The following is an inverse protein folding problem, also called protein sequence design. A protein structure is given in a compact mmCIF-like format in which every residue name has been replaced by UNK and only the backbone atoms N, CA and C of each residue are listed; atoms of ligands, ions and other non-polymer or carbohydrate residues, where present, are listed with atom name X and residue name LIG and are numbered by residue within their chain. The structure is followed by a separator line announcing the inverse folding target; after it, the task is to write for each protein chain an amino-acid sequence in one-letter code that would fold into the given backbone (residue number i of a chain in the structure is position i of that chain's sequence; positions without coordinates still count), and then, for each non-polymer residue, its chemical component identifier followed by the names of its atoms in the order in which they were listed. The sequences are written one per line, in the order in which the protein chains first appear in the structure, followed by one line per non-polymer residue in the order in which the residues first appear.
data_IF_605879551197
#
_entry.id   IF_605879551197
#
_cell.length_a   1.000
_cell.length_b   1.000
_cell.length_c   1.000
_cell.angle_alpha   90.00
_cell.angle_beta   90.00
_cell.angle_gamma   90.00
#
_symmetry.space_group_name_H-M   'P 1'
#
loop_
_entity.id
_entity.type
_entity.pdbx_description
1 polymer ?
#
# COMPACT_ATOMS: atom_id res chain seq x y z
N UNK A 1 5.76 -6.48 -18.96
CA UNK A 1 6.19 -5.35 -18.18
C UNK A 1 5.32 -4.69 -18.30
N UNK A 2 5.05 -4.11 -16.45
CA UNK A 2 4.22 -3.49 -16.09
C UNK A 2 4.52 -1.99 -16.23
N UNK A 3 3.68 -1.42 -17.11
CA UNK A 3 3.82 -0.06 -17.56
C UNK A 3 2.64 0.83 -16.82
N UNK A 4 2.80 2.06 -16.98
CA UNK A 4 1.88 3.20 -16.34
C UNK A 4 1.06 3.49 -17.41
N UNK A 5 0.05 3.99 -17.01
CA UNK A 5 -0.49 4.50 -18.43
C UNK A 5 -1.67 6.03 -17.49
N UNK A 6 -1.11 7.32 -17.64
CA UNK A 6 -2.12 8.22 -16.91
C UNK A 6 -3.51 8.76 -18.01
N UNK A 7 -4.84 8.16 -17.10
CA UNK A 7 -6.11 8.57 -18.49
C UNK A 7 -5.97 9.56 -18.82
N UNK A 8 -6.58 9.29 -20.68
CA UNK A 8 -6.57 10.64 -21.11
C UNK A 8 -8.37 10.93 -21.60
N UNK A 9 -8.62 12.07 -21.95
CA UNK A 9 -10.29 12.52 -22.58
C UNK A 9 -10.79 11.31 -23.05
N UNK A 10 -11.65 10.62 -23.03
CA UNK A 10 -12.15 9.84 -24.17
C UNK A 10 -12.24 8.49 -23.35
N UNK A 11 -11.13 7.88 -22.35
CA UNK A 11 -11.16 6.56 -22.02
C UNK A 11 -12.23 6.24 -20.56
N UNK A 12 -12.52 5.05 -20.47
CA UNK A 12 -13.70 5.21 -19.40
C UNK A 12 -12.94 5.05 -18.02
N UNK A 13 -11.77 5.25 -17.83
CA UNK A 13 -10.79 5.55 -16.79
C UNK A 13 -10.89 6.98 -16.75
N UNK A 14 -11.01 7.92 -17.56
CA UNK A 14 -11.01 9.04 -17.36
C UNK A 14 -12.09 9.87 -16.83
N UNK A 15 -13.54 8.89 -17.10
CA UNK A 15 -14.95 9.60 -16.83
C UNK A 15 -14.40 9.26 -14.81
N UNK A 16 -14.24 7.77 -14.75
CA UNK A 16 -14.34 7.64 -13.30
C UNK A 16 -13.24 8.37 -12.59
N UNK A 17 -12.14 8.92 -12.84
CA UNK A 17 -11.46 9.72 -12.39
C UNK A 17 -11.74 11.09 -12.11
N UNK A 18 -12.22 11.83 -13.11
CA UNK A 18 -13.45 13.29 -13.23
C UNK A 18 -14.56 13.07 -12.15
N UNK A 19 -15.28 11.80 -12.41
CA UNK A 19 -16.76 11.46 -11.34
C UNK A 19 -16.24 11.48 -9.72
N UNK A 20 -15.08 10.68 -9.61
CA UNK A 20 -14.01 10.36 -8.39
C UNK A 20 -14.05 12.16 -7.57
N UNK A 21 -13.32 12.88 -8.63
CA UNK A 21 -12.90 14.21 -8.11
C UNK A 21 -13.96 15.45 -8.23
N UNK A 22 -15.26 15.05 -8.40
CA UNK A 22 -16.27 15.88 -8.95
C UNK A 22 -17.53 15.66 -8.11
N UNK A 23 -17.94 14.40 -8.01
CA UNK A 23 -18.65 13.96 -7.23
C UNK A 23 -18.26 13.26 -5.99
N UNK A 24 -17.76 11.51 -6.18
CA UNK A 24 -17.07 10.93 -5.25
C UNK A 24 -16.43 11.96 -3.86
N UNK A 25 -15.43 12.38 -4.38
CA UNK A 25 -14.57 13.49 -3.27
C UNK A 25 -15.75 14.24 -2.29
N UNK A 26 -16.84 14.73 -2.81
CA UNK A 26 -17.74 15.62 -2.28
C UNK A 26 -19.18 14.44 -1.41
N UNK A 27 -19.28 13.40 -1.73
CA UNK A 27 -20.13 12.91 -1.53
C UNK A 27 -19.84 11.80 -0.80
N UNK A 28 -18.59 10.96 -0.29
CA UNK A 28 -17.68 10.17 0.20
C UNK A 28 -16.17 9.98 0.05
N UNK A 29 -16.04 11.22 1.02
CA UNK A 29 -14.71 11.52 1.32
C UNK A 29 -13.78 10.43 2.01
N UNK A 30 -14.57 9.71 2.95
CA UNK A 30 -13.97 8.25 3.45
C UNK A 30 -13.57 7.23 2.40
N UNK A 31 -13.79 7.78 1.07
CA UNK A 31 -13.34 6.82 -0.11
C UNK A 31 -12.03 7.21 -0.05
N UNK A 32 -11.38 8.20 0.14
CA UNK A 32 -10.44 9.06 -0.47
C UNK A 32 -9.36 9.53 0.79
N UNK A 33 -8.91 9.10 1.14
CA UNK A 33 -8.33 9.23 2.69
C UNK A 33 -6.94 9.87 2.00
N UNK A 34 -6.26 11.20 2.21
CA UNK A 34 -5.48 12.00 2.17
C UNK A 34 -6.29 12.85 0.98
N UNK A 35 -6.96 12.68 0.28
CA UNK A 35 -7.61 13.49 -0.99
C UNK A 35 -8.68 14.38 -0.42
N UNK A 36 -8.80 15.65 -1.59
CA UNK A 36 -9.23 16.54 -1.62
C UNK A 36 -9.63 16.92 -2.70
N UNK A 37 -11.06 18.18 -2.71
CA UNK A 37 -11.33 18.20 -4.65
C UNK A 37 -10.26 19.15 -5.31
N UNK A 38 -9.23 19.23 -4.56
CA UNK A 38 -8.27 19.84 -5.30
C UNK A 38 -7.19 19.33 -5.46
N UNK A 39 -7.14 18.17 -5.12
CA UNK A 39 -6.25 17.16 -5.32
C UNK A 39 -5.84 16.62 -7.20
N UNK A 40 -4.94 16.26 -7.51
CA UNK A 40 -4.38 16.14 -9.41
C UNK A 40 -5.47 14.79 -9.40
N UNK A 41 -5.69 15.29 -10.55
CA UNK A 41 -6.29 13.90 -11.74
C UNK A 41 -5.71 12.05 -11.37
N UNK A 42 -4.37 12.53 -11.32
CA UNK A 42 -3.25 11.36 -11.40
C UNK A 42 -3.52 10.83 -9.67
N UNK A 43 -4.20 11.76 -9.00
CA UNK A 43 -4.30 11.11 -7.96
C UNK A 43 -5.49 10.62 -7.00
N UNK A 44 -6.16 10.96 -8.13
CA UNK A 44 -7.93 10.48 -7.97
C UNK A 44 -7.75 8.96 -8.78
N UNK A 45 -6.94 8.85 -10.33
CA UNK A 45 -6.57 7.82 -10.09
C UNK A 45 -5.89 6.15 -9.89
N UNK A 46 -4.87 7.07 -9.12
CA UNK A 46 -3.98 6.10 -8.22
C UNK A 46 -5.49 5.88 -7.31
N UNK A 47 -6.47 6.39 -6.90
CA UNK A 47 -6.96 6.19 -5.92
C UNK A 47 -8.17 5.33 -6.40
N UNK A 48 -8.86 5.09 -7.29
CA UNK A 48 -9.76 4.50 -8.47
C UNK A 48 -8.97 3.20 -8.61
N UNK A 49 -7.63 3.01 -8.93
CA UNK A 49 -6.47 1.42 -9.44
C UNK A 49 -6.78 0.93 -7.84
N UNK A 50 -6.26 2.02 -6.86
CA UNK A 50 -6.42 0.57 -5.54
C UNK A 50 -7.44 0.44 -4.88
N UNK A 51 -8.78 1.40 -5.08
CA UNK A 51 -10.30 0.30 -5.20
C UNK A 51 -10.60 -0.66 -6.41
N UNK A 52 -10.65 -0.54 -7.08
CA UNK A 52 -11.02 -0.99 -7.90
C UNK A 52 -9.53 -0.80 -9.57
N UNK A 53 -9.12 -2.05 -9.63
CA UNK A 53 -8.12 -2.17 -10.48
C UNK A 53 -8.13 -2.61 -11.87
N UNK A 54 -9.06 -2.60 -11.93
CA UNK A 54 -9.74 -3.03 -13.28
C UNK A 54 -10.36 -2.11 -13.99
N UNK A 55 -10.76 -0.84 -13.65
CA UNK A 55 -11.39 0.58 -14.08
C UNK A 55 -10.00 1.54 -14.46
N UNK A 56 -9.49 1.15 -13.64
CA UNK A 56 -8.22 2.38 -14.19
C UNK A 56 -6.39 1.75 -14.20
N UNK A 57 -5.09 1.68 -14.88
CA UNK A 57 -4.25 1.34 -14.88
C UNK A 57 -3.45 2.15 -13.50
N UNK A 58 -2.51 1.72 -13.61
CA UNK A 58 -1.87 2.78 -12.38
C UNK A 58 -1.41 3.90 -13.40
N UNK A 59 -1.56 4.90 -12.65
CA UNK A 59 -1.08 5.90 -13.63
C UNK A 59 0.28 6.53 -13.29
N UNK A 60 0.65 7.30 -14.79
CA UNK A 60 2.54 7.93 -14.96
C UNK A 60 2.32 8.92 -13.69
N UNK A 61 3.34 8.64 -13.09
CA UNK A 61 4.23 9.68 -12.09
C UNK A 61 5.00 10.86 -13.33
N UNK A 62 5.29 12.04 -12.62
CA UNK A 62 6.43 12.98 -13.43
C UNK A 62 7.67 12.68 -14.19
N UNK A 63 7.84 11.30 -13.73
CA UNK A 63 9.35 10.82 -14.21
C UNK A 63 8.94 10.18 -15.21
N UNK A 64 7.37 9.60 -15.76
CA UNK A 64 7.18 8.50 -16.45
C UNK A 64 6.85 7.07 -16.14
N UNK A 65 6.96 7.00 -14.76
CA UNK A 65 7.39 5.34 -14.21
C UNK A 65 5.85 5.70 -13.26
N UNK A 66 5.68 4.11 -13.46
CA UNK A 66 4.18 3.60 -12.33
C UNK A 66 4.09 4.26 -11.46
N UNK A 67 2.96 5.28 -11.15
CA UNK A 67 2.83 5.57 -9.50
C UNK A 67 2.83 4.71 -8.65
N UNK A 68 3.89 4.98 -7.54
CA UNK A 68 3.60 4.07 -6.19
C UNK A 68 2.23 4.59 -5.46
N UNK A 69 2.00 3.30 -4.65
CA UNK A 69 0.80 3.84 -3.98
C UNK A 69 1.66 4.36 -2.42
N UNK A 70 0.82 5.28 -2.24
CA UNK A 70 0.82 5.72 -0.63
C UNK A 70 1.73 5.18 0.37
N UNK A 71 2.38 5.27 1.40
CA UNK A 71 2.80 4.55 2.55
C UNK A 71 1.57 4.71 3.51
N UNK A 72 1.56 4.26 4.21
CA UNK A 72 0.67 4.15 5.52
C UNK A 72 1.15 5.29 6.64
N UNK A 73 0.29 6.16 6.81
CA UNK A 73 0.84 7.22 7.71
C UNK A 73 1.03 6.91 8.84
N UNK A 74 2.17 7.38 9.62
CA UNK A 74 2.93 6.54 10.64
C UNK A 74 3.59 5.04 10.51
N UNK A 75 3.59 4.67 9.22
CA UNK A 75 4.45 3.42 9.03
C UNK A 75 5.92 3.90 9.47
N UNK A 76 6.76 2.51 10.03
CA UNK A 76 7.74 3.06 10.41
C UNK A 76 8.43 0.62 9.25
N UNK A 77 9.46 0.90 8.97
CA UNK A 77 10.19 -0.38 8.41
C UNK A 77 10.92 -0.49 9.61
N UNK A 78 11.27 -1.90 9.84
CA UNK A 78 11.84 -2.17 10.95
C UNK A 78 13.25 -2.02 10.95
N UNK A 79 14.20 -1.01 11.62
CA UNK A 79 15.77 -0.92 11.18
C UNK A 79 16.88 -2.12 12.21
N UNK A 80 18.27 -2.47 12.06
CA UNK A 80 18.68 -3.10 12.72
C UNK A 80 18.80 -2.21 13.88
N UNK A 81 18.74 -2.87 15.25
CA UNK A 81 19.04 -2.33 16.32
C UNK A 81 18.37 -2.24 17.24
N UNK A 82 17.16 -2.13 16.81
CA UNK A 82 15.54 -1.96 16.95
C UNK A 82 15.24 -3.08 17.56
N UNK A 83 14.19 -3.09 18.45
CA UNK A 83 13.37 -4.15 19.15
C UNK A 83 12.77 -5.02 18.27
N UNK A 84 12.00 -4.14 17.66
CA UNK A 84 11.03 -4.99 16.25
C UNK A 84 11.73 -5.45 15.66
N UNK A 85 13.50 -4.93 14.83
CA UNK A 85 14.18 -5.81 14.13
C UNK A 85 14.37 -6.84 14.82
N UNK A 86 15.06 -7.11 16.18
CA UNK A 86 15.21 -8.49 17.10
C UNK A 86 13.74 -9.33 16.58
N UNK A 87 13.22 -8.87 16.82
CA UNK A 87 11.89 -9.46 17.10
C UNK A 87 11.42 -10.12 15.43
N UNK A 88 11.24 -9.11 14.80
CA UNK A 88 11.48 -9.80 13.21
C UNK A 88 12.42 -11.21 12.71
N UNK A 89 13.74 -10.96 13.36
CA UNK A 89 14.75 -11.79 13.25
C UNK A 89 14.87 -13.42 13.55
N UNK A 90 13.87 -13.22 15.00
CA UNK A 90 14.10 -14.22 15.94
C UNK A 90 12.83 -14.94 15.58
N UNK A 91 11.59 -14.29 14.98
CA UNK A 91 10.28 -14.54 13.76
C UNK A 91 10.37 -15.85 13.20
N UNK A 92 11.42 -15.08 12.10
CA UNK A 92 11.93 -15.55 10.71
C UNK A 92 13.12 -16.63 11.24
N UNK A 93 13.82 -16.82 12.21
CA UNK A 93 15.08 -17.37 11.94
C UNK A 93 14.82 -18.92 12.93
N UNK A 94 13.85 -19.02 13.95
CA UNK A 94 13.61 -19.42 14.84
C UNK A 94 11.91 -19.85 15.03
N UNK A 95 10.92 -18.50 15.12
CA UNK A 95 9.84 -18.49 15.51
C UNK A 95 9.06 -19.49 14.12
N UNK A 96 9.47 -19.27 12.87
CA UNK A 96 8.34 -19.73 12.06
C UNK A 96 9.12 -21.32 12.05
N UNK A 97 9.99 -21.87 12.33
CA UNK A 97 10.75 -23.22 12.08
C UNK A 97 9.59 -23.98 13.17
N UNK A 98 9.27 -23.50 14.41
CA UNK A 98 8.74 -23.68 16.13
C UNK A 98 7.76 -23.56 15.93
N UNK A 99 7.27 -22.97 15.48
CA UNK A 99 5.23 -22.53 15.22
C UNK A 99 5.05 -21.64 13.92
N UNK A 100 5.10 -22.45 12.64
CA UNK A 100 4.59 -21.65 11.45
C UNK A 100 3.16 -21.73 11.40
N UNK A 101 2.01 -22.22 11.96
CA UNK A 101 1.06 -21.64 12.36
C UNK A 101 0.42 -20.65 12.75
N UNK A 102 2.01 -19.58 13.36
CA UNK A 102 1.98 -18.23 14.07
C UNK A 102 2.23 -17.28 12.39
N UNK A 103 2.30 -17.91 11.03
CA UNK A 103 2.84 -16.94 9.98
C UNK A 103 2.40 -17.73 8.79
N UNK A 104 1.11 -17.49 8.92
CA UNK A 104 0.42 -18.32 7.80
C UNK A 104 0.87 -17.57 6.43
N UNK A 105 1.23 -18.42 5.60
CA UNK A 105 1.82 -17.72 4.43
C UNK A 105 3.49 -17.35 4.01
N UNK A 106 3.82 -17.78 5.21
CA UNK A 106 5.42 -17.08 5.11
C UNK A 106 5.99 -17.90 5.23
N UNK A 107 7.35 -18.33 5.03
CA UNK A 107 8.50 -18.73 4.60
C UNK A 107 9.83 -18.63 5.53
N UNK A 108 10.70 -19.53 5.30
CA UNK A 108 11.88 -18.47 6.09
C UNK A 108 12.64 -17.90 5.00
N UNK A 109 12.24 -17.80 3.34
CA UNK A 109 13.17 -17.34 2.77
C UNK A 109 11.87 -15.59 2.48
N UNK A 110 10.75 -15.32 3.48
CA UNK A 110 9.97 -14.25 3.58
C UNK A 110 10.72 -12.74 3.75
N UNK A 111 10.76 -11.94 3.51
CA UNK A 111 11.23 -10.50 3.66
C UNK A 111 11.10 -10.12 5.22
N UNK A 112 11.83 -9.34 5.72
CA UNK A 112 11.86 -8.50 7.15
C UNK A 112 10.15 -8.05 7.03
N UNK A 113 9.91 -7.52 6.07
CA UNK A 113 8.66 -6.72 5.89
C UNK A 113 7.51 -7.54 6.15
N UNK A 114 7.56 -8.59 5.57
CA UNK A 114 6.76 -9.53 6.00
C UNK A 114 6.67 -10.00 7.22
N UNK A 115 7.25 -10.39 7.77
CA UNK A 115 7.68 -10.44 9.09
C UNK A 115 7.02 -9.71 10.31
N UNK A 116 7.38 -8.50 9.70
CA UNK A 116 7.00 -7.26 10.51
C UNK A 116 5.69 -7.24 10.39
N UNK A 117 5.17 -7.48 9.31
CA UNK A 117 3.61 -6.99 9.21
C UNK A 117 2.87 -8.53 10.23
N UNK A 118 3.20 -9.50 9.91
CA UNK A 118 2.65 -10.77 10.91
C UNK A 118 3.00 -10.41 12.34
N UNK A 119 4.56 -9.69 12.43
CA UNK A 119 4.45 -9.38 13.97
C UNK A 119 3.59 -8.27 14.70
N UNK A 120 3.32 -7.35 13.63
CA UNK A 120 2.18 -5.98 13.72
C UNK A 120 1.19 -6.47 14.31
N UNK A 121 0.18 -7.43 12.75
CA UNK A 121 -1.02 -8.10 13.16
C UNK A 121 -1.20 -8.81 14.45
N UNK A 122 -0.61 -9.44 15.06
CA UNK A 122 -0.60 -10.10 16.71
C UNK A 122 -0.19 -9.40 17.54
N UNK A 123 1.29 -8.75 17.56
CA UNK A 123 1.60 -8.11 18.66
C UNK A 123 1.90 -6.30 18.03
N UNK A 124 1.02 -5.43 18.07
CA UNK A 124 1.14 -4.07 17.58
C UNK A 124 2.30 -2.89 18.29
N UNK A 125 2.16 -4.01 19.88
CA UNK A 125 2.83 -3.15 20.30
C UNK A 125 4.64 -3.31 20.56
N UNK A 126 5.04 -4.69 19.93
CA UNK A 126 6.58 -4.98 19.48
C UNK A 126 6.63 -4.75 18.23
N UNK A 127 6.10 -4.20 16.99
CA UNK A 127 6.61 -3.41 15.86
C UNK A 127 5.03 -2.65 15.08
N UNK A 128 5.77 -1.42 14.79
CA UNK A 128 5.12 -0.52 14.07
C UNK A 128 4.30 -1.07 12.89
N UNK A 129 3.11 -0.93 12.35
CA UNK A 129 2.98 -1.20 10.70
C UNK A 129 4.04 -0.66 10.30
N UNK A 130 4.84 -1.75 9.21
CA UNK A 130 5.64 -1.44 8.02
C UNK A 130 4.79 -0.59 6.99
N UNK A 131 6.00 0.08 6.36
CA UNK A 131 5.98 0.87 5.39
C UNK A 131 5.79 0.28 4.06
N UNK A 132 4.72 -0.44 3.81
CA UNK A 132 4.38 -1.39 2.58
C UNK A 132 3.45 -0.35 1.67
N UNK A 133 3.48 0.01 0.17
CA UNK A 133 2.66 0.94 -0.37
C UNK A 133 1.44 -0.43 -0.98
#
# INVERSE_FOLDING_TARGET
GEGCHTAVQGEACFHEVRWAKTQGINEHPDWYPGLTASSSEVAFQQAVHQSEPTKCPVPCGADGKPKKAPLPEGCHDAVQGEACFEEITWAKNQGIQQHPEWYPGLTQSSSDQEFQQAVYMSQPDKCPQPCIP
#
